data_IF_409787829862
#
_entry.id   IF_409787829862
#
_cell.length_a   1.000
_cell.length_b   1.000
_cell.length_c   1.000
_cell.angle_alpha   90.00
_cell.angle_beta   90.00
_cell.angle_gamma   90.00
#
_symmetry.space_group_name_H-M   'P 1'
#
loop_
_entity.id
_entity.type
_entity.pdbx_description
1 polymer ?
#
# COMPACT_ATOMS: atom_id res chain seq x y z
N UNK A 1 -6.28 11.24 7.81
CA UNK A 1 -7.29 10.54 6.32
C UNK A 1 -7.80 9.25 6.17
N UNK A 2 -9.33 8.78 6.27
CA UNK A 2 -9.58 7.46 6.44
C UNK A 2 -9.35 6.64 5.20
N UNK A 3 -8.32 5.61 5.91
CA UNK A 3 -7.86 4.61 4.80
C UNK A 3 -9.36 3.81 4.34
N UNK A 4 -9.33 3.30 2.90
CA UNK A 4 -10.94 2.93 2.53
C UNK A 4 -11.18 1.98 3.48
N UNK A 5 -12.00 1.40 3.08
CA UNK A 5 -12.83 0.77 4.05
C UNK A 5 -12.38 -0.69 2.87
N UNK A 6 -11.88 -1.79 3.55
CA UNK A 6 -11.53 -3.37 2.92
C UNK A 6 -12.63 -4.20 3.12
N UNK A 7 -13.37 -4.44 1.93
CA UNK A 7 -14.90 -5.29 1.60
C UNK A 7 -14.59 -6.73 1.78
N UNK A 8 -13.30 -7.16 2.54
CA UNK A 8 -13.33 -8.28 3.12
C UNK A 8 -13.01 -8.91 4.01
N UNK A 9 -12.97 -9.79 5.47
CA UNK A 9 -11.88 -10.45 5.62
C UNK A 9 -10.49 -11.03 4.85
N UNK A 10 -9.31 -10.71 5.32
CA UNK A 10 -8.39 -11.19 4.47
C UNK A 10 -7.53 -12.54 4.99
N UNK A 11 -8.70 -13.62 4.71
CA UNK A 11 -8.96 -14.77 5.36
C UNK A 11 -7.10 -15.13 4.40
N UNK A 12 -6.27 -16.12 5.49
CA UNK A 12 -5.05 -16.60 4.79
C UNK A 12 -4.07 -15.53 4.45
N UNK A 13 -4.15 -14.31 4.54
CA UNK A 13 -2.99 -12.86 4.13
C UNK A 13 -2.51 -12.23 5.24
N UNK A 14 -2.16 -12.55 6.23
CA UNK A 14 -2.00 -11.98 7.91
C UNK A 14 -0.33 -11.97 8.24
N UNK A 15 0.43 -13.58 6.80
CA UNK A 15 1.48 -13.77 6.94
C UNK A 15 1.86 -12.57 6.38
N UNK A 16 1.35 -12.42 5.33
CA UNK A 16 2.20 -11.53 4.17
C UNK A 16 2.20 -10.21 4.28
N UNK A 17 1.12 -9.59 4.95
CA UNK A 17 0.70 -8.40 5.77
C UNK A 17 1.77 -8.34 6.86
N UNK A 18 2.09 -9.24 7.66
CA UNK A 18 3.68 -8.78 8.52
C UNK A 18 4.72 -9.03 7.85
N UNK A 19 4.81 -9.70 7.02
CA UNK A 19 6.09 -10.09 6.21
C UNK A 19 6.28 -8.89 5.57
N UNK A 20 5.51 -8.15 5.25
CA UNK A 20 5.72 -6.89 4.21
C UNK A 20 5.94 -5.48 5.08
N UNK A 21 4.84 -5.59 6.05
CA UNK A 21 5.28 -4.55 7.63
C UNK A 21 6.55 -5.24 7.86
N UNK A 22 7.47 -6.03 8.02
CA UNK A 22 8.76 -6.39 8.78
C UNK A 22 9.76 -5.60 7.72
N UNK A 23 9.61 -5.87 6.18
CA UNK A 23 10.67 -5.11 5.02
C UNK A 23 10.44 -3.52 5.00
N UNK A 24 9.03 -2.87 5.26
CA UNK A 24 8.94 -1.67 5.33
C UNK A 24 9.84 -1.12 6.50
N UNK A 25 10.05 -1.54 7.64
CA UNK A 25 11.31 -1.19 8.62
C UNK A 25 12.91 -1.08 7.72
N UNK A 26 13.20 -1.71 6.98
CA UNK A 26 14.19 -1.10 6.18
C UNK A 26 14.39 -1.05 5.15
N UNK A 27 13.36 -1.06 3.73
CA UNK A 27 12.84 -0.93 2.58
C UNK A 27 12.45 0.35 2.72
N UNK A 28 12.56 1.11 1.53
CA UNK A 28 11.81 2.56 1.51
C UNK A 28 10.68 2.31 0.45
N UNK A 29 10.85 1.38 -0.84
CA UNK A 29 10.09 1.05 -1.44
C UNK A 29 9.67 -0.30 -2.17
N UNK A 30 8.15 -0.72 -1.78
CA UNK A 30 7.90 -1.90 -1.73
C UNK A 30 6.71 -2.00 -3.04
N UNK A 31 6.66 -2.95 -3.99
CA UNK A 31 5.43 -3.23 -4.68
C UNK A 31 5.15 -4.35 -4.59
N UNK A 32 3.86 -4.27 -4.37
CA UNK A 32 2.78 -5.46 -4.64
C UNK A 32 2.29 -5.87 -6.19
N UNK A 33 2.79 -7.03 -6.58
CA UNK A 33 2.98 -7.53 -7.60
C UNK A 33 1.13 -8.15 -8.16
N UNK A 34 1.34 -8.57 -9.30
CA UNK A 34 -0.09 -9.49 -9.40
C UNK A 34 -1.21 -8.91 -10.04
N UNK A 35 -1.88 -10.38 -10.98
CA UNK A 35 -3.34 -10.04 -11.91
C UNK A 35 -4.17 -9.11 -11.29
N UNK A 36 -4.90 -8.25 -11.87
CA UNK A 36 -6.21 -7.58 -11.91
C UNK A 36 -7.27 -8.45 -10.84
N UNK A 37 -7.76 -7.84 -9.71
CA UNK A 37 -8.73 -8.38 -8.56
C UNK A 37 -8.07 -9.39 -8.05
N UNK A 38 -6.67 -9.15 -7.89
CA UNK A 38 -5.72 -10.48 -6.97
C UNK A 38 -5.51 -10.11 -5.37
N UNK A 39 -6.54 -8.90 -5.07
CA UNK A 39 -6.45 -8.11 -3.98
C UNK A 39 -5.39 -7.37 -3.37
N UNK A 40 -4.68 -7.13 -4.29
CA UNK A 40 -3.38 -6.38 -3.78
C UNK A 40 -3.49 -4.70 -3.52
N UNK A 41 -4.58 -4.26 -3.65
CA UNK A 41 -5.28 -2.83 -3.40
C UNK A 41 -5.64 -3.26 -1.34
N UNK A 42 -6.09 -4.63 -0.95
CA UNK A 42 -6.71 -5.43 0.29
C UNK A 42 -5.52 -5.21 1.25
N UNK A 43 -4.93 -5.74 0.61
CA UNK A 43 -3.31 -5.90 1.28
C UNK A 43 -2.90 -4.77 1.65
N UNK A 44 -2.40 -3.79 0.64
CA UNK A 44 -1.74 -2.58 1.26
C UNK A 44 -2.74 -2.10 1.89
N UNK A 45 -4.16 -1.70 1.71
CA UNK A 45 -5.30 -1.17 2.87
C UNK A 45 -4.49 -1.75 4.42
N UNK A 46 -4.41 -3.19 4.57
CA UNK A 46 -4.20 -4.51 5.81
C UNK A 46 -2.62 -4.02 6.20
N UNK A 47 -1.30 -3.61 5.59
CA UNK A 47 -0.59 -3.17 5.86
C UNK A 47 -0.43 -1.51 6.54
N UNK A 48 -1.13 -0.95 5.68
CA UNK A 48 -1.42 0.69 6.36
C UNK A 48 -1.57 0.59 7.65
N UNK A 49 -2.91 -0.29 7.98
CA UNK A 49 -3.39 -0.45 9.36
C UNK A 49 -2.48 -0.53 10.49
N UNK A 50 -1.96 -2.01 9.60
CA UNK A 50 -0.82 -2.38 10.74
C UNK A 50 0.19 -1.42 11.00
N UNK A 51 0.65 -0.29 9.91
CA UNK A 51 1.72 0.10 9.91
C UNK A 51 1.15 1.55 11.11
N UNK A 52 -0.14 2.17 11.04
CA UNK A 52 -0.45 3.14 11.81
C UNK A 52 -0.71 2.85 13.45
N UNK A 53 -1.33 1.65 13.85
CA UNK A 53 -1.16 0.41 14.97
C UNK A 53 -0.17 -0.01 15.60
N UNK A 54 1.09 0.40 14.26
CA UNK A 54 1.97 -0.42 14.88
C UNK A 54 3.47 0.21 14.89
N UNK A 55 4.57 0.30 14.57
CA UNK A 55 5.73 0.37 15.42
C UNK A 55 6.05 2.03 15.09
N UNK A 56 6.92 2.79 15.79
CA UNK A 56 7.01 4.57 15.71
C UNK A 56 7.88 4.57 14.44
N UNK A 57 8.15 3.52 14.17
CA UNK A 57 8.94 4.21 12.24
C UNK A 57 7.92 5.16 11.61
N UNK A 58 6.46 4.81 11.55
CA UNK A 58 5.47 5.57 11.06
C UNK A 58 4.31 6.45 12.10
N UNK A 59 5.53 7.36 12.54
CA UNK A 59 4.68 8.09 13.57
C UNK A 59 4.02 9.26 13.10
N UNK A 60 4.27 9.68 11.63
CA UNK A 60 3.42 10.89 10.95
C UNK A 60 2.29 10.09 10.40
N UNK A 61 2.15 8.88 10.29
CA UNK A 61 0.95 8.21 9.75
C UNK A 61 0.79 6.93 8.32
N UNK A 62 0.11 7.43 7.94
CA UNK A 62 -0.23 7.06 6.41
C UNK A 62 -1.14 7.80 5.50
N UNK A 63 -0.96 7.76 4.05
CA UNK A 63 -1.53 8.43 3.17
C UNK A 63 -1.83 7.49 1.78
N UNK A 64 -2.84 7.08 1.71
CA UNK A 64 -3.15 6.11 0.17
C UNK A 64 -4.04 7.45 -0.71
N UNK A 65 -3.00 7.24 -1.84
CA UNK A 65 -3.23 7.72 -3.41
C UNK A 65 -3.69 6.82 -4.15
N UNK A 66 -5.22 7.13 -4.94
CA UNK A 66 -5.33 5.71 -5.85
C UNK A 66 -5.01 6.85 -7.35
N UNK A 67 -4.39 6.17 -8.08
CA UNK A 67 -3.91 6.35 -9.05
C UNK A 67 -4.75 5.88 -10.12
N UNK A 68 -6.08 5.47 -10.57
CA UNK A 68 -6.84 4.56 -11.38
C UNK A 68 -7.52 6.27 -12.14
N UNK A 69 -7.47 6.98 -11.64
CA UNK A 69 -7.91 8.48 -12.63
C UNK A 69 -7.05 9.35 -12.86
N UNK A 70 -5.42 8.85 -13.07
CA UNK A 70 -4.29 9.73 -13.18
C UNK A 70 -3.83 9.13 -14.54
N UNK A 71 -4.17 9.70 -15.76
CA UNK A 71 -3.81 9.95 -17.00
C UNK A 71 -2.31 10.25 -17.30
N UNK A 72 -1.08 10.74 -16.74
CA UNK A 72 -0.41 11.19 -16.63
C UNK A 72 0.84 11.56 -16.43
N UNK A 73 2.21 11.94 -16.18
CA UNK A 73 3.19 11.89 -15.13
C UNK A 73 3.18 13.28 -14.64
N UNK A 74 2.65 14.33 -15.15
CA UNK A 74 2.05 15.59 -14.25
C UNK A 74 1.21 15.66 -13.63
N UNK A 75 0.53 15.17 -13.60
CA UNK A 75 -0.91 15.11 -12.50
C UNK A 75 -0.20 13.98 -11.42
N UNK A 76 0.45 13.25 -11.17
CA UNK A 76 1.09 12.31 -10.06
C UNK A 76 1.07 13.19 -9.14
N UNK A 77 2.25 14.30 -8.64
CA UNK A 77 2.19 15.30 -7.69
C UNK A 77 1.13 15.91 -6.98
N UNK A 78 0.42 16.32 -8.07
CA UNK A 78 -1.14 17.15 -7.75
C UNK A 78 -1.96 15.96 -7.12
N UNK A 79 -1.59 14.73 -7.54
CA UNK A 79 -2.97 13.57 -6.62
C UNK A 79 -2.31 12.93 -5.01
N UNK A 80 -0.58 13.43 -5.42
CA UNK A 80 0.07 13.05 -3.85
C UNK A 80 -0.20 14.23 -2.72
N UNK A 81 -0.11 15.21 -3.49
CA UNK A 81 -0.39 16.84 -2.57
C UNK A 81 -1.81 16.63 -2.37
N UNK A 82 -2.45 16.25 -2.70
CA UNK A 82 -4.03 16.49 -2.59
C UNK A 82 -4.44 15.44 -1.37
N UNK A 83 -3.61 13.89 -1.38
CA UNK A 83 -4.10 12.94 -0.60
C UNK A 83 -3.03 13.27 0.72
N UNK A 84 -1.77 13.63 0.60
CA UNK A 84 -1.58 14.22 2.27
C UNK A 84 -2.45 15.61 2.79
N UNK A 85 -3.34 16.39 2.39
CA UNK A 85 -4.06 17.59 2.84
C UNK A 85 -3.42 18.86 2.30
N UNK A 86 -2.33 18.79 1.41
CA UNK A 86 -1.41 19.81 1.82
C UNK A 86 -2.08 20.96 -0.04
N UNK A 87 -2.42 22.04 0.60
CA UNK A 87 -2.47 23.27 -0.44
C UNK A 87 -1.37 23.37 -1.61
N UNK A 88 -1.70 23.42 -2.76
CA UNK A 88 -0.96 23.59 -3.37
C UNK A 88 -0.66 24.81 -3.48
N UNK A 89 0.66 25.63 -3.40
CA UNK A 89 1.61 26.82 -3.32
C UNK A 89 1.53 27.32 -5.10
N UNK A 90 0.87 28.30 -5.17
CA UNK A 90 1.18 29.05 -6.53
C UNK A 90 2.35 29.37 -7.31
N UNK A 91 3.17 29.59 -5.83
CA UNK A 91 4.80 29.97 -6.14
C UNK A 91 5.75 28.48 -6.65
N UNK A 92 5.06 27.49 -6.34
CA UNK A 92 5.73 26.34 -6.48
C UNK A 92 5.41 25.05 -7.36
N UNK A 93 5.93 24.25 -7.81
CA UNK A 93 5.72 23.37 -8.59
C UNK A 93 5.10 21.83 -7.98
N UNK A 94 4.15 21.21 -8.40
CA UNK A 94 3.47 19.93 -7.83
C UNK A 94 4.59 19.49 -6.92
N UNK A 95 6.10 19.18 -7.97
CA UNK A 95 6.98 17.89 -7.13
C UNK A 95 7.29 18.73 -5.76
N UNK A 96 7.85 19.94 -5.98
CA UNK A 96 8.24 20.81 -4.45
C UNK A 96 6.91 20.77 -3.53
N UNK A 97 5.26 20.89 -3.66
CA UNK A 97 4.69 20.57 -2.57
C UNK A 97 4.49 19.66 -2.55
N UNK A 98 4.77 18.59 -3.02
CA UNK A 98 5.21 17.17 -2.16
C UNK A 98 6.10 16.89 -1.42
N UNK A 99 7.17 16.95 -2.18
CA UNK A 99 8.38 17.25 -1.43
C UNK A 99 8.47 18.10 0.14
N UNK A 100 8.22 19.81 0.51
CA UNK A 100 7.70 20.06 1.28
C UNK A 100 6.72 19.65 1.82
N UNK A 101 5.91 18.87 2.05
CA UNK A 101 5.04 17.82 2.56
C UNK A 101 5.14 16.33 3.59
N UNK A 102 6.14 16.28 2.46
CA UNK A 102 6.78 14.78 2.79
C UNK A 102 8.23 14.74 3.60
N UNK A 103 9.09 15.54 3.37
CA UNK A 103 10.02 15.48 3.56
C UNK A 103 10.79 15.63 4.76
N UNK A 104 9.85 15.75 5.69
CA UNK A 104 10.40 15.38 7.15
C UNK A 104 9.24 14.63 7.89
N UNK A 105 8.54 13.68 7.07
CA UNK A 105 7.84 13.03 7.75
C UNK A 105 7.95 11.77 7.39
N UNK A 106 7.99 10.80 8.93
CA UNK A 106 7.86 9.33 9.44
C UNK A 106 6.89 8.69 8.67
N UNK A 107 6.71 8.11 7.88
CA UNK A 107 5.08 7.71 7.18
C UNK A 107 4.99 6.87 6.19
N UNK A 108 4.00 6.22 5.81
CA UNK A 108 3.85 5.44 4.79
C UNK A 108 3.18 6.42 3.92
N UNK A 109 3.68 6.02 2.73
CA UNK A 109 2.62 6.55 1.15
C UNK A 109 2.35 5.67 0.37
N UNK A 110 0.89 5.02 0.22
CA UNK A 110 0.75 4.09 -0.74
C UNK A 110 -0.29 4.87 -1.37
N UNK A 111 0.62 4.22 -2.45
CA UNK A 111 0.20 4.13 -4.04
C UNK A 111 -0.49 3.27 -4.82
N UNK A 112 -2.02 2.99 -4.86
CA UNK A 112 -2.69 1.78 -5.19
C UNK A 112 -2.86 2.07 -6.84
N UNK A 113 -2.86 1.23 -7.90
CA UNK A 113 -3.20 1.13 -9.45
C UNK A 113 -2.28 1.64 -9.99
N UNK A 114 -1.17 1.43 -9.57
CA UNK A 114 0.41 2.16 -10.87
C UNK A 114 0.20 1.81 -12.05
N UNK A 115 -0.53 0.84 -12.95
CA UNK A 115 0.17 0.23 -14.00
C UNK A 115 -0.24 0.74 -14.83
N UNK A 116 -0.80 2.42 -15.09
CA UNK A 116 -1.06 2.90 -16.27
C UNK A 116 0.31 4.27 -16.39
N UNK A 117 0.95 4.47 -15.41
CA UNK A 117 1.71 5.18 -14.73
C UNK A 117 2.73 4.85 -14.44
N UNK A 118 3.34 3.63 -14.45
CA UNK A 118 4.44 2.88 -13.79
C UNK A 118 5.77 3.11 -14.36
N UNK A 119 6.16 3.10 -15.85
CA UNK A 119 7.11 4.18 -16.20
C UNK A 119 7.36 5.55 -15.84
N UNK A 120 6.11 6.50 -15.34
CA UNK A 120 6.45 7.68 -14.99
C UNK A 120 6.87 7.73 -13.59
N UNK A 121 6.09 6.70 -12.75
CA UNK A 121 6.51 6.78 -11.37
C UNK A 121 7.84 5.83 -10.81
N UNK A 122 8.60 5.11 -11.60
CA UNK A 122 9.79 4.84 -12.25
C UNK A 122 11.05 5.95 -11.87
N UNK A 123 10.42 6.50 -12.92
CA UNK A 123 11.12 8.27 -12.90
C UNK A 123 11.09 8.93 -11.63
N UNK A 124 9.99 9.26 -11.06
CA UNK A 124 9.60 9.97 -10.06
C UNK A 124 10.40 9.66 -8.84
N UNK A 125 10.04 8.47 -8.31
CA UNK A 125 10.47 7.38 -7.25
C UNK A 125 11.47 7.91 -6.43
N UNK A 126 12.75 7.07 -7.10
CA UNK A 126 14.18 7.46 -7.08
C UNK A 126 14.53 9.37 -6.37
N UNK A 127 13.83 10.13 -7.23
CA UNK A 127 13.93 11.26 -6.79
C UNK A 127 13.22 11.83 -5.34
N UNK A 128 12.12 11.17 -5.41
CA UNK A 128 11.01 11.43 -4.03
C UNK A 128 12.17 10.84 -2.97
N UNK A 129 12.72 9.02 -3.28
CA UNK A 129 13.03 9.10 -1.99
C UNK A 129 14.39 9.44 -1.37
N UNK A 130 15.17 10.43 -2.13
CA UNK A 130 16.39 11.19 -1.90
C UNK A 130 16.15 12.10 -1.23
N UNK A 131 14.94 13.10 -1.78
CA UNK A 131 14.32 14.11 -1.29
C UNK A 131 13.69 14.11 0.06
N UNK A 132 13.12 12.75 0.56
CA UNK A 132 12.57 12.57 1.49
C UNK A 132 13.08 11.07 2.12
N UNK A 133 13.87 11.30 2.93
CA UNK A 133 14.30 9.89 3.17
C UNK A 133 14.02 8.83 4.65
N UNK A 134 13.14 9.83 5.20
CA UNK A 134 12.54 9.03 6.02
C UNK A 134 10.96 8.76 5.70
N UNK A 135 10.35 8.83 4.29
CA UNK A 135 9.34 7.95 3.94
C UNK A 135 9.82 6.59 3.19
N UNK A 136 8.22 5.72 3.44
CA UNK A 136 8.49 4.83 3.01
C UNK A 136 7.23 4.46 1.86
N UNK A 137 7.27 3.78 0.90
CA UNK A 137 6.58 3.76 -0.49
C UNK A 137 5.93 2.18 -0.54
N UNK A 138 4.58 2.77 -0.30
CA UNK A 138 4.14 0.85 -0.62
C UNK A 138 3.09 1.23 -1.98
N UNK A 139 3.44 0.11 -2.82
CA UNK A 139 2.86 0.78 -4.32
C UNK A 139 2.50 -0.73 -4.66
N UNK A 140 1.34 -0.55 -5.31
CA UNK A 140 0.35 -1.63 -6.14
C UNK A 140 0.53 -1.38 -7.82
N UNK A 141 0.56 -2.36 -8.44
CA UNK A 141 0.78 -2.69 -9.68
C UNK A 141 0.98 -3.98 -10.35
N UNK A 142 0.18 -4.17 -11.70
CA UNK A 142 0.40 -5.30 -12.47
C UNK A 142 1.92 -6.26 -12.21
N UNK A 143 2.53 -5.02 -12.49
CA UNK A 143 3.75 -5.55 -12.85
C UNK A 143 5.04 -4.87 -12.29
N UNK A 144 6.26 -5.10 -11.87
CA UNK A 144 7.52 -4.13 -11.31
C UNK A 144 7.71 -3.23 -11.75
N UNK A 145 7.82 -2.17 -11.32
CA UNK A 145 8.47 -1.08 -11.95
C UNK A 145 9.81 -0.72 -12.54
N UNK A 146 10.88 -1.93 -12.20
CA UNK A 146 11.79 -1.93 -12.79
C UNK A 146 12.99 -0.94 -12.16
N UNK A 147 12.29 -0.43 -10.93
CA UNK A 147 13.52 0.61 -10.09
C UNK A 147 14.37 -0.35 -9.23
N UNK A 148 15.63 0.11 -9.24
CA UNK A 148 17.20 -0.81 -8.39
C UNK A 148 17.05 -0.62 -6.48
N UNK A 149 16.08 0.22 -6.20
CA UNK A 149 16.00 0.23 -4.59
C UNK A 149 14.27 -0.51 -4.19
N UNK A 150 14.07 -1.04 -5.57
CA UNK A 150 12.54 -1.83 -5.74
C UNK A 150 12.58 -2.94 -4.77
N UNK A 151 11.48 -3.03 -4.25
CA UNK A 151 11.22 -4.78 -3.31
C UNK A 151 10.11 -5.28 -3.73
N UNK A 152 9.91 -6.44 -3.92
CA UNK A 152 8.72 -6.88 -5.52
C UNK A 152 8.13 -7.92 -4.46
N UNK A 153 6.86 -7.92 -3.98
CA UNK A 153 6.32 -8.89 -3.20
C UNK A 153 5.05 -9.26 -4.32
N UNK A 154 5.19 -10.50 -5.04
CA UNK A 154 3.79 -11.04 -5.53
C UNK A 154 2.93 -11.31 -4.63
N UNK A 155 1.29 -10.57 -5.30
CA UNK A 155 0.42 -11.20 -4.64
C UNK A 155 -0.23 -12.59 -5.72
N UNK A 156 -0.15 -13.70 -4.60
CA UNK A 156 -0.86 -14.80 -5.51
C UNK A 156 -2.50 -14.86 -5.42
N UNK A 157 -3.45 -15.45 -6.86
CA UNK A 157 -4.37 -15.78 -6.27
C UNK A 157 -4.14 -16.89 -4.67
N UNK A 158 -5.81 -16.45 -3.48
CA UNK A 158 -5.83 -17.45 -2.90
C UNK A 158 -6.25 -18.58 -3.48
N UNK A 159 -5.67 -19.42 -3.10
CA UNK A 159 -5.97 -20.97 -2.87
C UNK A 159 -7.62 -21.50 -2.65
N UNK A 160 -7.91 -21.86 -3.22
CA UNK A 160 -10.03 -21.45 -3.29
C UNK A 160 -9.81 -22.55 -2.60
N UNK A 161 -8.77 -23.39 -1.97
CA UNK A 161 -9.60 -24.83 -0.97
C UNK A 161 -9.24 -24.57 0.56
N UNK A 162 -7.43 -23.33 0.61
CA UNK A 162 -7.80 -23.39 1.69
C UNK A 162 -8.28 -21.97 2.26
N UNK A 163 -8.20 -20.69 1.46
CA UNK A 163 -9.45 -19.60 1.77
C UNK A 163 -10.81 -19.97 1.73
N UNK A 164 -11.70 -21.47 1.66
CA UNK A 164 -12.95 -21.53 1.27
C UNK A 164 -13.23 -22.28 2.89
N UNK A 165 -12.30 -22.99 3.17
CA UNK A 165 -12.49 -23.73 4.65
C UNK A 165 -11.86 -22.47 5.67
N UNK A 166 -11.17 -21.73 5.57
CA UNK A 166 -10.92 -20.79 6.68
C UNK A 166 -11.92 -19.65 6.89
N UNK A 167 -12.61 -19.04 5.76
CA UNK A 167 -13.71 -18.80 5.36
C UNK A 167 -14.89 -19.31 6.03
N UNK A 168 -15.16 -20.63 5.95
CA UNK A 168 -16.17 -21.12 6.59
C UNK A 168 -16.02 -21.27 7.83
N UNK A 169 -14.61 -21.83 8.56
CA UNK A 169 -14.49 -21.73 9.86
C UNK A 169 -14.20 -20.50 10.65
N UNK A 170 -14.19 -19.29 9.98
CA UNK A 170 -14.31 -17.96 10.56
C UNK A 170 -16.14 -17.75 10.50
N UNK A 171 -17.09 -17.92 9.38
CA UNK A 171 -17.92 -17.84 9.77
C UNK A 171 -19.02 -18.37 10.53
N UNK A 172 -18.66 -20.30 11.06
CA UNK A 172 -18.82 -20.56 11.27
C UNK A 172 -18.60 -20.45 13.10
N UNK A 173 -17.83 -20.38 13.07
CA UNK A 173 -17.35 -19.59 14.78
C UNK A 173 -18.38 -17.93 15.26
N UNK A 174 -18.04 -17.32 14.14
CA UNK A 174 -18.75 -15.92 13.99
C UNK A 174 -20.74 -16.16 14.61
N UNK A 175 -21.17 -17.25 13.75
CA UNK A 175 -22.46 -18.35 14.02
C UNK A 175 -22.66 -18.68 15.46
N UNK A 176 -21.77 -19.65 15.63
CA UNK A 176 -21.78 -20.34 16.63
C UNK A 176 -20.31 -20.54 17.43
N UNK A 177 -20.17 -19.79 18.64
CA UNK A 177 -19.12 -19.65 19.25
C UNK A 177 -18.71 -21.45 20.17
N UNK A 178 -19.04 -21.87 19.66
CA UNK A 178 -18.99 -23.52 19.98
C UNK A 178 -18.29 -24.27 19.14
N UNK A 179 -18.15 -23.96 18.29
CA UNK A 179 -17.90 -24.39 17.03
C UNK A 179 -15.93 -24.57 16.90
N UNK A 180 -15.38 -26.02 17.09
CA UNK A 180 -14.87 -26.07 16.92
C UNK A 180 -13.85 -26.34 15.50
N UNK A 181 -13.53 -25.83 14.41
CA UNK A 181 -12.77 -26.35 13.09
C UNK A 181 -12.09 -27.48 13.35
N UNK A 182 -12.57 -29.03 13.28
CA UNK A 182 -11.57 -29.54 12.59
C UNK A 182 -10.89 -30.52 13.75
N UNK A 183 -11.87 -31.72 13.44
CA UNK A 183 -11.33 -32.83 14.06
C UNK A 183 -11.92 -34.07 13.15
N UNK A 184 -11.05 -34.19 11.89
CA UNK A 184 -11.44 -35.67 10.98
C UNK A 184 -9.92 -35.66 10.43
#
# INVERSE_FOLDING_TARGET
>A
EELPVSGGSLVGRQEIVSRIVEQLASAQVITLTGMGGVGKTSVSVEVARAVVNGPDRFADGCWFVEMAAVADAASIPVAVTDAIGMFQNDDATPYESVVTGLRSMWGLLVIDNCEQIAGAMAGLLPRLMSDCPDLAVLITSREPLLMEAEQVFPIETLDARTSAHELFAQRAVAVDSSFEPGSH
#
